data_IF_770442762483
#
_entry.id   IF_770442762483
#
_cell.length_a   1.000
_cell.length_b   1.000
_cell.length_c   1.000
_cell.angle_alpha   90.00
_cell.angle_beta   90.00
_cell.angle_gamma   90.00
#
_symmetry.space_group_name_H-M   'P 1'
#
loop_
_entity.id
_entity.type
_entity.pdbx_description
1 polymer ?
#
# COMPACT_ATOMS: atom_id res chain seq x y z
N UNK A 1 -36.40 -11.70 -10.58
CA UNK A 1 -36.38 -12.85 -11.70
C UNK A 1 -35.49 -12.81 -12.56
N UNK A 2 -33.89 -12.84 -11.65
CA UNK A 2 -32.92 -13.14 -12.95
C UNK A 2 -32.96 -14.22 -13.63
N UNK A 3 -32.95 -14.76 -15.22
CA UNK A 3 -32.70 -15.19 -16.29
C UNK A 3 -31.15 -15.68 -16.35
N UNK A 4 -30.67 -16.98 -15.95
CA UNK A 4 -29.98 -17.36 -16.10
C UNK A 4 -29.69 -17.71 -17.33
N UNK A 5 -28.96 -17.22 -18.44
CA UNK A 5 -28.11 -17.17 -19.72
C UNK A 5 -26.94 -17.88 -19.83
N UNK A 6 -27.51 -19.08 -20.75
CA UNK A 6 -26.47 -20.13 -20.23
C UNK A 6 -25.35 -19.61 -21.65
N UNK A 7 -23.60 -19.60 -20.53
CA UNK A 7 -22.67 -18.91 -21.60
C UNK A 7 -22.24 -20.02 -22.15
N UNK A 8 -22.70 -20.02 -23.68
CA UNK A 8 -21.80 -21.20 -24.50
C UNK A 8 -20.36 -21.00 -24.22
N UNK A 9 -19.91 -22.25 -24.01
CA UNK A 9 -18.52 -22.46 -23.65
C UNK A 9 -17.68 -22.98 -24.90
N UNK A 10 -18.13 -23.02 -25.89
CA UNK A 10 -17.61 -23.64 -27.00
C UNK A 10 -17.09 -21.95 -28.12
N UNK A 11 -16.58 -21.59 -27.62
CA UNK A 11 -15.71 -20.71 -28.72
C UNK A 11 -14.83 -19.72 -27.25
N UNK A 12 -14.57 -20.33 -26.62
CA UNK A 12 -13.40 -19.45 -25.38
C UNK A 12 -12.07 -19.35 -26.49
N UNK A 13 -11.51 -18.43 -27.26
CA UNK A 13 -10.64 -18.17 -27.60
C UNK A 13 -10.42 -17.72 -26.08
N UNK A 14 -9.29 -18.41 -25.65
CA UNK A 14 -8.67 -18.00 -24.11
C UNK A 14 -7.67 -16.98 -24.71
N UNK A 15 -8.69 -15.84 -24.57
CA UNK A 15 -7.84 -14.26 -24.84
C UNK A 15 -7.22 -14.72 -22.93
N UNK A 16 -5.36 -15.19 -22.69
CA UNK A 16 -5.29 -14.68 -21.59
C UNK A 16 -5.53 -12.86 -21.25
N UNK A 17 -6.65 -13.01 -21.01
CA UNK A 17 -6.82 -11.84 -19.51
C UNK A 17 -5.79 -12.69 -18.54
N UNK A 18 -4.92 -11.79 -18.99
CA UNK A 18 -3.85 -11.30 -17.66
C UNK A 18 -4.87 -11.05 -16.88
N UNK A 19 -5.67 -11.36 -15.62
CA UNK A 19 -6.07 -10.64 -14.40
C UNK A 19 -4.72 -10.32 -13.59
N UNK A 20 -4.86 -9.11 -13.88
CA UNK A 20 -3.93 -8.65 -12.95
C UNK A 20 -4.59 -8.38 -11.73
N UNK A 21 -3.77 -9.71 -11.00
CA UNK A 21 -4.63 -9.32 -9.48
C UNK A 21 -3.56 -8.62 -8.15
N UNK A 22 -4.99 -7.32 -8.53
CA UNK A 22 -4.28 -6.13 -7.81
C UNK A 22 -5.07 -6.64 -6.01
N UNK A 23 -4.55 -6.91 -5.18
CA UNK A 23 -4.61 -7.13 -3.58
C UNK A 23 -4.27 -6.29 -2.79
N UNK A 24 -5.09 -5.89 -1.75
CA UNK A 24 -4.47 -5.22 -0.27
C UNK A 24 -3.17 -5.93 0.13
N UNK A 25 -2.20 -4.89 -0.03
CA UNK A 25 -0.89 -5.02 0.85
C UNK A 25 -1.14 -5.24 1.92
N UNK A 26 -1.01 -3.75 2.47
CA UNK A 26 -0.66 -3.72 4.03
C UNK A 26 -2.02 -1.87 3.95
N UNK A 27 -2.33 -1.87 5.40
CA UNK A 27 -2.37 -0.71 5.87
C UNK A 27 -1.81 -0.27 6.63
N UNK A 28 -1.28 1.12 6.05
CA UNK A 28 0.18 2.16 6.67
C UNK A 28 -0.64 2.90 7.98
N UNK A 29 -0.06 3.04 9.06
CA UNK A 29 -0.64 3.52 10.05
C UNK A 29 0.57 4.77 11.03
N UNK A 30 0.53 6.18 10.40
CA UNK A 30 1.48 6.52 11.37
C UNK A 30 1.22 6.45 12.85
N UNK A 31 2.67 6.60 12.94
CA UNK A 31 2.96 6.34 15.04
C UNK A 31 4.01 7.46 15.29
N UNK A 32 3.58 8.44 16.19
CA UNK A 32 4.37 8.57 17.08
C UNK A 32 5.73 8.13 17.64
N UNK A 33 5.53 7.00 17.96
CA UNK A 33 6.74 5.74 18.47
C UNK A 33 6.36 4.62 18.23
N UNK A 34 6.89 3.82 17.60
CA UNK A 34 6.60 2.12 17.21
C UNK A 34 6.50 1.53 19.21
N UNK A 35 7.79 1.76 19.44
CA UNK A 35 8.09 0.68 20.92
C UNK A 35 6.87 1.37 22.23
N UNK A 36 6.31 2.55 21.67
CA UNK A 36 4.62 2.69 23.21
C UNK A 36 4.07 2.45 22.40
N UNK A 37 3.45 2.27 20.74
CA UNK A 37 1.97 1.97 20.27
C UNK A 37 2.28 0.20 20.17
N UNK A 38 3.40 -0.56 19.75
CA UNK A 38 3.27 -1.98 19.64
C UNK A 38 3.08 -2.55 20.94
N UNK A 39 2.86 -2.46 21.83
CA UNK A 39 2.30 -3.56 22.70
C UNK A 39 0.10 -3.48 23.01
N UNK A 40 0.21 -2.83 22.37
CA UNK A 40 -1.39 -2.04 22.01
C UNK A 40 -1.78 -3.29 21.30
N UNK A 41 -1.14 -3.26 20.04
CA UNK A 41 -1.14 -4.48 18.89
C UNK A 41 -0.80 -5.47 19.28
N UNK A 42 -0.07 -6.29 20.13
CA UNK A 42 0.40 -7.25 20.74
C UNK A 42 -0.50 -7.80 21.68
N UNK A 43 -1.38 -7.01 22.32
CA UNK A 43 -2.25 -7.58 23.67
C UNK A 43 -3.79 -8.08 22.77
N UNK A 44 -3.78 -7.51 21.03
CA UNK A 44 -4.89 -8.45 20.65
C UNK A 44 -4.59 -9.73 19.88
N UNK A 45 -3.36 -10.37 20.31
CA UNK A 45 -2.89 -11.46 19.71
C UNK A 45 -2.20 -11.24 18.78
N UNK A 46 -1.86 -10.25 17.88
CA UNK A 46 -1.11 -9.61 16.81
C UNK A 46 0.88 -9.57 17.54
N UNK A 47 1.30 -10.34 16.07
CA UNK A 47 2.65 -10.07 16.82
C UNK A 47 3.51 -9.30 15.51
N UNK A 48 3.96 -8.48 16.00
CA UNK A 48 5.32 -8.17 15.42
C UNK A 48 6.27 -9.13 14.44
N UNK A 49 6.44 -9.13 12.83
CA UNK A 49 7.26 -9.62 11.94
C UNK A 49 8.31 -9.14 12.28
N UNK A 50 8.72 -8.16 12.03
CA UNK A 50 9.97 -7.48 11.92
C UNK A 50 9.89 -5.81 11.75
N UNK A 51 10.86 -4.82 12.13
CA UNK A 51 10.72 -3.72 11.64
C UNK A 51 12.05 -3.16 10.75
N UNK A 52 11.74 -2.15 10.08
CA UNK A 52 12.93 -2.07 8.82
C UNK A 52 13.04 -0.07 9.08
N UNK A 53 14.09 -0.13 8.61
CA UNK A 53 14.98 1.50 8.33
C UNK A 53 14.24 1.76 6.71
N UNK A 54 13.25 2.64 6.42
CA UNK A 54 13.46 2.83 4.85
C UNK A 54 14.33 4.43 4.40
N UNK A 55 15.12 5.15 4.59
CA UNK A 55 16.18 5.98 4.48
C UNK A 55 15.39 6.72 3.51
N UNK A 56 14.76 6.09 2.25
CA UNK A 56 14.32 6.97 0.95
C UNK A 56 13.02 7.90 1.27
N UNK A 57 12.36 6.96 2.65
CA UNK A 57 10.95 7.45 2.84
C UNK A 57 10.77 8.22 3.69
N UNK A 58 11.96 8.40 4.59
CA UNK A 58 12.48 8.77 6.16
C UNK A 58 11.70 8.41 7.32
N UNK A 59 11.75 7.05 7.10
CA UNK A 59 10.52 6.18 8.15
C UNK A 59 11.19 5.04 8.43
N UNK A 60 10.55 4.64 9.82
CA UNK A 60 11.28 3.13 10.54
C UNK A 60 9.45 2.39 10.09
N UNK A 61 9.95 0.94 9.67
CA UNK A 61 8.49 0.95 9.56
C UNK A 61 8.07 -0.68 10.78
N UNK A 62 7.31 -0.60 11.66
CA UNK A 62 6.93 -1.89 11.90
C UNK A 62 5.72 -3.01 11.32
N UNK A 63 6.27 -3.81 11.07
CA UNK A 63 5.12 -4.79 9.83
C UNK A 63 4.93 -5.96 10.69
N UNK A 64 3.42 -6.00 11.05
CA UNK A 64 2.11 -6.67 11.85
C UNK A 64 1.85 -7.56 11.13
N UNK A 65 1.50 -9.08 11.01
CA UNK A 65 0.75 -9.89 10.21
C UNK A 65 -0.81 -9.76 10.97
N UNK A 66 -1.78 -9.53 10.19
CA UNK A 66 -3.06 -9.92 10.04
C UNK A 66 -3.80 -10.69 9.09
N UNK A 67 -4.11 -12.12 9.58
CA UNK A 67 -4.28 -13.28 8.47
C UNK A 67 -3.77 -13.12 7.22
N UNK A 68 -4.10 -12.85 5.98
CA UNK A 68 -3.53 -12.79 4.85
C UNK A 68 -2.98 -10.98 4.38
N UNK A 69 -2.99 -10.41 5.14
CA UNK A 69 -3.04 -9.30 4.96
C UNK A 69 -1.51 -8.64 6.01
N UNK A 70 -1.50 -6.76 6.12
CA UNK A 70 -0.68 -6.47 6.75
C UNK A 70 -0.48 -5.31 7.64
N UNK A 71 -0.70 -4.67 8.70
CA UNK A 71 -0.57 -3.85 9.09
C UNK A 71 1.30 -3.03 9.13
N UNK A 72 1.59 -1.75 8.88
CA UNK A 72 2.38 -1.24 9.12
C UNK A 72 2.23 -0.11 9.70
N UNK A 73 2.91 -0.14 10.80
CA UNK A 73 3.30 0.58 11.63
C UNK A 73 4.27 1.85 11.16
N UNK A 74 4.11 3.45 11.34
CA UNK A 74 4.82 3.96 10.06
C UNK A 74 5.73 5.38 11.46
N UNK A 75 6.74 5.08 12.00
CA UNK A 75 7.33 5.93 13.01
C UNK A 75 8.32 6.72 12.11
N UNK A 76 8.05 8.27 12.06
CA UNK A 76 8.93 9.51 11.02
C UNK A 76 10.04 8.94 11.62
N UNK A 77 11.50 9.34 11.05
CA UNK A 77 13.02 9.58 11.43
C UNK A 77 12.77 10.88 11.65
N UNK A 78 12.07 11.72 10.99
CA UNK A 78 12.48 13.19 11.35
C UNK A 78 11.01 13.77 10.88
N UNK A 79 11.07 15.38 11.52
CA UNK A 79 9.25 15.80 11.77
C UNK A 79 9.68 16.47 10.04
N UNK A 80 10.36 16.50 9.13
CA UNK A 80 10.38 17.13 8.10
C UNK A 80 10.11 16.19 7.07
N UNK A 81 10.10 14.77 7.34
CA UNK A 81 9.54 13.48 6.15
C UNK A 81 8.45 13.51 5.98
N UNK A 82 7.64 13.17 4.86
CA UNK A 82 6.15 13.02 4.86
C UNK A 82 5.39 12.70 5.51
N UNK A 83 5.85 11.40 6.30
CA UNK A 83 4.94 10.57 7.56
C UNK A 83 5.28 11.77 8.91
N UNK A 84 6.57 12.37 9.05
CA UNK A 84 6.51 13.70 10.13
C UNK A 84 5.48 14.89 10.15
N UNK A 85 5.06 15.23 8.79
CA UNK A 85 4.39 15.88 8.35
C UNK A 85 3.10 15.77 8.40
N UNK A 86 2.73 14.25 7.98
CA UNK A 86 1.60 13.92 8.65
C UNK A 86 1.03 13.95 10.18
N UNK A 87 1.84 13.42 10.97
CA UNK A 87 1.79 13.23 12.46
C UNK A 87 1.78 14.32 13.14
N UNK A 88 2.76 15.28 12.78
CA UNK A 88 2.69 16.78 13.51
C UNK A 88 1.40 17.74 13.36
N UNK A 89 0.80 17.52 11.48
CA UNK A 89 -0.37 17.90 11.04
C UNK A 89 -1.65 17.09 11.67
N UNK A 90 -1.49 16.05 12.11
CA UNK A 90 -3.30 15.11 11.79
C UNK A 90 -2.94 14.27 13.01
N UNK A 91 -1.64 14.61 13.68
CA UNK A 91 -2.11 13.19 14.59
C UNK A 91 -1.24 11.66 14.04
N UNK A 92 -1.07 10.79 15.28
CA UNK A 92 -1.21 9.90 14.44
C UNK A 92 -2.53 8.89 13.96
N UNK A 93 -2.23 8.15 13.45
CA UNK A 93 -3.68 7.57 12.09
C UNK A 93 -3.05 6.97 10.88
N UNK A 94 -4.68 6.37 10.52
CA UNK A 94 -4.12 5.65 8.91
C UNK A 94 -3.78 7.01 8.16
N UNK A 95 -2.98 6.07 7.04
CA UNK A 95 -1.94 7.49 7.05
C UNK A 95 -2.12 7.02 5.22
N UNK A 96 -1.63 5.76 5.03
CA UNK A 96 -2.62 5.31 3.53
C UNK A 96 -2.86 3.37 3.49
N UNK A 97 -3.07 3.55 2.53
CA UNK A 97 -3.96 1.91 1.91
C UNK A 97 -2.77 1.74 0.88
N UNK A 98 -2.33 0.63 0.31
CA UNK A 98 -1.48 0.13 -0.23
C UNK A 98 -2.04 -1.37 -1.18
N UNK A 99 -1.59 -1.01 -2.17
CA UNK A 99 -2.44 -2.48 -2.97
C UNK A 99 -1.10 -2.95 -3.71
N UNK A 100 -0.90 -4.32 -3.74
CA UNK A 100 -0.11 -5.50 -4.49
C UNK A 100 0.12 -5.18 -6.18
N UNK A 101 0.58 -4.85 -6.58
CA UNK A 101 0.65 -5.32 -8.25
C UNK A 101 1.49 -6.26 -8.67
N UNK A 102 1.10 -6.54 -9.84
CA UNK A 102 2.10 -8.01 -10.39
C UNK A 102 3.25 -7.08 -11.07
N UNK A 103 2.92 -6.23 -11.81
CA UNK A 103 3.64 -5.09 -12.83
C UNK A 103 3.72 -4.08 -12.49
N UNK A 104 4.37 -2.73 -12.07
CA UNK A 104 4.71 -1.31 -11.41
C UNK A 104 4.58 -0.72 -12.44
N UNK A 105 5.20 -0.92 -13.42
CA UNK A 105 5.04 0.04 -14.73
C UNK A 105 3.96 -0.39 -15.54
N UNK A 106 3.72 -0.85 -15.40
CA UNK A 106 2.40 -1.54 -16.65
C UNK A 106 1.06 -0.59 -15.76
N UNK A 107 0.93 -0.80 -14.15
CA UNK A 107 0.17 -0.38 -13.72
C UNK A 107 -0.29 1.41 -13.64
N UNK A 108 1.14 2.10 -13.48
CA UNK A 108 1.65 3.11 -13.87
C UNK A 108 0.92 3.98 -15.57
N UNK A 109 1.60 3.19 -16.49
CA UNK A 109 0.87 3.37 -17.60
C UNK A 109 -0.26 3.26 -17.88
N UNK A 110 -1.06 2.37 -17.58
CA UNK A 110 -2.39 2.56 -16.94
C UNK A 110 -3.03 3.77 -16.58
N UNK A 111 -2.21 3.92 -15.17
CA UNK A 111 -2.80 5.06 -14.08
C UNK A 111 -2.76 6.31 -14.82
N UNK A 112 -1.74 7.03 -15.62
CA UNK A 112 -1.24 8.17 -16.43
C UNK A 112 -1.83 8.13 -17.50
N UNK A 113 -2.49 7.03 -18.43
CA UNK A 113 -3.39 7.03 -19.69
C UNK A 113 -5.21 6.96 -19.23
N UNK A 114 -5.36 7.29 -17.65
CA UNK A 114 -6.23 7.70 -17.27
C UNK A 114 -6.37 8.80 -16.26
N UNK A 115 -4.87 9.55 -16.30
CA UNK A 115 -5.08 10.74 -16.08
C UNK A 115 -4.90 11.05 -14.70
N UNK A 116 -4.49 10.10 -13.73
CA UNK A 116 -3.99 9.33 -12.81
C UNK A 116 -2.48 9.58 -12.83
N UNK A 117 -1.74 10.43 -12.04
CA UNK A 117 -0.44 11.31 -12.20
C UNK A 117 0.23 10.45 -10.70
N UNK A 118 1.36 9.47 -10.78
CA UNK A 118 2.22 9.21 -9.38
C UNK A 118 2.49 10.58 -8.70
N UNK A 119 2.68 10.86 -7.29
CA UNK A 119 3.56 11.72 -6.80
C UNK A 119 5.30 11.27 -6.85
N UNK A 120 5.70 12.31 -7.16
CA UNK A 120 7.16 12.08 -7.60
C UNK A 120 7.71 11.58 -8.73
N UNK A 121 9.17 11.23 -8.46
CA UNK A 121 9.34 10.00 -8.83
C UNK A 121 9.09 8.87 -9.03
N UNK A 122 8.56 7.96 -10.03
CA UNK A 122 7.77 6.79 -9.86
C UNK A 122 8.27 5.44 -10.64
N UNK A 123 8.44 4.12 -10.60
CA UNK A 123 8.74 3.35 -9.54
C UNK A 123 9.90 3.90 -8.46
N UNK A 124 10.06 3.68 -7.37
CA UNK A 124 10.87 3.85 -6.32
C UNK A 124 11.37 2.80 -5.39
N UNK A 125 12.49 2.68 -5.04
CA UNK A 125 12.64 1.55 -3.64
C UNK A 125 11.70 1.86 -2.83
N UNK A 126 10.98 0.63 -2.13
CA UNK A 126 10.25 0.68 -0.76
C UNK A 126 10.49 -0.45 0.23
N UNK A 127 9.63 -0.56 1.48
CA UNK A 127 10.41 -1.57 2.36
C UNK A 127 10.09 -2.91 1.72
N UNK A 128 10.67 -3.98 2.31
CA UNK A 128 11.39 -5.30 2.01
C UNK A 128 11.04 -5.58 0.31
N UNK A 129 12.29 -5.16 -0.11
CA UNK A 129 12.63 -4.82 -1.54
C UNK A 129 11.59 -4.85 -2.35
N UNK A 130 11.20 -4.03 -1.82
CA UNK A 130 9.83 -3.63 -3.18
C UNK A 130 10.13 -2.35 -4.07
N UNK A 131 9.10 -2.78 -4.69
CA UNK A 131 8.98 -1.16 -5.58
C UNK A 131 7.63 -0.31 -5.38
N UNK A 132 7.87 0.86 -5.26
CA UNK A 132 6.40 1.88 -4.55
C UNK A 132 6.01 2.68 -5.67
N UNK A 133 4.68 3.25 -5.83
CA UNK A 133 4.43 4.88 -6.28
C UNK A 133 2.90 4.94 -5.77
N UNK A 134 2.96 6.19 -5.29
CA UNK A 134 1.74 6.81 -4.42
C UNK A 134 1.01 8.09 -5.34
N UNK A 135 -0.06 7.80 -5.11
CA UNK A 135 -1.00 8.49 -5.37
C UNK A 135 -1.62 9.94 -5.00
N UNK A 136 -2.10 10.98 -5.19
CA UNK A 136 -2.55 11.87 -4.57
C UNK A 136 -3.98 11.79 -3.98
N UNK A 137 -4.19 11.78 -2.23
CA UNK A 137 -5.77 11.54 -2.54
C UNK A 137 -6.61 12.53 -2.78
N UNK A 138 -6.04 13.72 -3.28
CA UNK A 138 -7.12 14.74 -4.41
C UNK A 138 -7.22 14.02 -5.76
N UNK A 139 -6.75 12.83 -5.97
CA UNK A 139 -6.97 11.65 -7.71
C UNK A 139 -7.92 11.08 -7.07
N UNK A 140 -7.51 10.49 -5.91
CA UNK A 140 -7.75 8.87 -5.45
C UNK A 140 -8.77 8.99 -4.10
N UNK A 141 -10.08 9.87 -4.30
CA UNK A 141 -11.08 10.17 -3.21
C UNK A 141 -10.89 10.28 -2.07
N UNK A 142 -9.91 10.82 -1.28
CA UNK A 142 -9.18 11.51 0.10
C UNK A 142 -8.52 10.40 0.90
N UNK A 143 -7.89 9.38 -0.06
CA UNK A 143 -7.06 8.23 0.25
C UNK A 143 -5.37 8.48 -0.73
N UNK A 144 -4.45 8.67 0.48
CA UNK A 144 -3.10 8.43 -0.22
C UNK A 144 -2.73 6.71 -0.42
N UNK A 145 -2.45 6.51 -1.56
CA UNK A 145 -2.89 5.06 -2.69
C UNK A 145 -1.73 4.88 -2.95
N UNK A 146 -1.01 3.78 -2.29
CA UNK A 146 0.33 3.42 -2.76
C UNK A 146 0.07 1.83 -3.49
N UNK A 147 0.82 1.70 -4.69
CA UNK A 147 1.04 0.75 -5.70
C UNK A 147 2.35 0.01 -4.73
N UNK A 148 2.31 -1.20 -5.16
CA UNK A 148 3.65 -2.25 -4.38
C UNK A 148 3.67 -3.06 -5.33
N UNK A 149 5.11 -3.36 -5.75
CA UNK A 149 5.47 -4.58 -7.07
C UNK A 149 6.38 -5.18 -5.79
N UNK A 150 6.22 -6.50 -4.98
CA UNK A 150 6.95 -7.75 -4.24
C UNK A 150 7.78 -8.04 -5.40
N UNK A 151 9.20 -7.99 -5.35
CA UNK A 151 10.17 -8.43 -5.88
C UNK A 151 10.68 -9.96 -5.77
#
# INVERSE_FOLDING_TARGET
MFTKEAVNIDNLEIVSLCLQFVKIRHIGIAVDSIEERLPMWESLGLKLDHTEEVESEGVTTAHIKVGGYEIELLEPMGKDTPVGKFVHKKGPGIHHLALEVDDIEESLAKAKKNGLEPIGEAPRPGADNTLVAFFHPKDTGGVLLEIVQCN
#
